data_IF_516209856067
#
_entry.id   IF_516209856067
#
_cell.length_a   1.000
_cell.length_b   1.000
_cell.length_c   1.000
_cell.angle_alpha   90.00
_cell.angle_beta   90.00
_cell.angle_gamma   90.00
#
_symmetry.space_group_name_H-M   'P 1'
#
loop_
_entity.id
_entity.type
_entity.pdbx_description
1 polymer ?
#
# COMPACT_ATOMS: atom_id res chain seq x y z
N UNK A 1 -26.74 -14.29 20.20
CA UNK A 1 -26.05 -14.13 20.86
C UNK A 1 -26.28 -15.10 22.19
N UNK A 2 -25.67 -16.02 22.73
CA UNK A 2 -26.58 -16.40 23.90
C UNK A 2 -25.78 -15.13 25.48
N UNK A 3 -26.82 -15.38 26.45
CA UNK A 3 -26.00 -14.44 27.76
C UNK A 3 -25.09 -14.77 28.60
N UNK A 4 -24.26 -16.11 28.30
CA UNK A 4 -22.85 -16.67 28.46
C UNK A 4 -21.72 -15.93 27.35
N UNK A 5 -21.78 -15.78 26.43
CA UNK A 5 -21.10 -15.18 25.55
C UNK A 5 -20.86 -13.32 26.03
N UNK A 6 -22.32 -12.96 26.15
CA UNK A 6 -22.26 -11.58 26.65
C UNK A 6 -21.61 -11.30 27.79
N UNK A 7 -21.35 -11.88 28.90
CA UNK A 7 -20.54 -11.79 30.18
C UNK A 7 -19.48 -12.33 29.74
N UNK A 8 -19.15 -13.18 29.11
CA UNK A 8 -17.40 -13.53 29.06
C UNK A 8 -16.90 -12.24 28.48
N UNK A 9 -17.16 -11.53 27.32
CA UNK A 9 -16.76 -10.84 26.79
C UNK A 9 -16.74 -9.18 27.68
N UNK A 10 -17.45 -9.22 28.51
CA UNK A 10 -18.17 -8.51 29.67
C UNK A 10 -16.57 -8.01 31.01
N UNK A 11 -16.29 -9.35 30.80
CA UNK A 11 -15.35 -9.91 32.23
C UNK A 11 -14.10 -9.86 31.58
N UNK A 12 -13.86 -9.75 30.46
CA UNK A 12 -12.23 -9.80 29.69
C UNK A 12 -11.87 -8.38 29.88
N UNK A 13 -10.59 -8.40 30.94
CA UNK A 13 -9.60 -7.28 31.26
C UNK A 13 -8.55 -6.91 30.10
N UNK A 14 -7.78 -8.33 28.78
CA UNK A 14 -7.28 -7.93 28.31
C UNK A 14 -7.77 -8.66 26.92
N UNK A 15 -7.19 -8.09 25.77
CA UNK A 15 -7.92 -9.17 24.33
C UNK A 15 -7.54 -10.05 24.51
N UNK A 16 -6.26 -10.53 25.38
CA UNK A 16 -5.47 -12.00 25.39
C UNK A 16 -6.53 -12.93 25.80
N UNK A 17 -7.33 -12.28 26.90
CA UNK A 17 -8.21 -13.43 27.35
C UNK A 17 -9.26 -13.77 26.87
N UNK A 18 -9.72 -12.75 25.61
CA UNK A 18 -10.76 -13.40 24.89
C UNK A 18 -10.32 -14.53 23.56
N UNK A 19 -9.26 -14.71 23.30
CA UNK A 19 -8.80 -15.76 23.05
C UNK A 19 -8.31 -17.23 23.11
N UNK A 20 -9.17 -17.32 24.03
CA UNK A 20 -9.50 -19.12 25.06
C UNK A 20 -10.13 -20.01 23.84
N UNK A 21 -9.61 -19.84 22.69
CA UNK A 21 -10.42 -20.69 21.57
C UNK A 21 -9.70 -22.57 21.67
N UNK A 22 -10.80 -23.48 21.42
CA UNK A 22 -10.70 -24.89 22.03
C UNK A 22 -9.49 -25.35 21.05
N UNK A 23 -8.27 -24.47 20.46
CA UNK A 23 -7.27 -25.00 19.95
C UNK A 23 -5.68 -24.43 20.15
N UNK A 24 -6.05 -24.02 21.40
CA UNK A 24 -4.54 -24.08 22.09
C UNK A 24 -4.39 -25.27 22.85
N UNK A 25 -2.98 -25.83 22.54
CA UNK A 25 -2.67 -26.80 23.28
C UNK A 25 -3.49 -27.97 23.71
N UNK A 26 -4.11 -28.72 22.57
CA UNK A 26 -4.36 -30.30 22.90
C UNK A 26 -3.27 -31.44 22.28
N UNK A 27 -3.33 -32.04 22.82
CA UNK A 27 -2.02 -32.90 22.74
C UNK A 27 -2.48 -33.84 20.91
N UNK A 28 -1.80 -33.29 19.96
CA UNK A 28 -2.42 -34.00 18.68
C UNK A 28 -1.44 -35.09 18.56
N UNK A 29 -1.85 -35.81 17.37
CA UNK A 29 -1.49 -37.38 17.43
C UNK A 29 0.19 -36.58 16.65
N UNK A 30 -0.01 -35.52 16.31
CA UNK A 30 1.75 -35.19 15.55
C UNK A 30 2.99 -34.95 16.91
N UNK A 31 2.53 -34.31 18.08
CA UNK A 31 3.27 -34.53 19.23
C UNK A 31 4.23 -35.47 19.35
N UNK A 32 3.85 -36.74 19.72
CA UNK A 32 4.82 -37.84 19.62
C UNK A 32 5.68 -37.61 18.73
N UNK A 33 5.84 -37.19 17.49
CA UNK A 33 6.53 -36.76 16.34
C UNK A 33 7.26 -35.32 15.75
N UNK A 34 7.05 -34.62 16.60
CA UNK A 34 7.91 -33.35 16.48
C UNK A 34 9.25 -33.29 16.65
N UNK A 35 9.37 -33.82 17.80
CA UNK A 35 10.96 -33.84 18.12
C UNK A 35 12.12 -34.89 16.68
N UNK A 36 11.57 -35.41 15.96
CA UNK A 36 11.65 -36.27 15.32
C UNK A 36 12.02 -35.26 13.60
N UNK A 37 10.84 -34.67 13.50
CA UNK A 37 10.57 -33.34 12.50
C UNK A 37 11.65 -32.59 13.00
N UNK A 38 12.00 -32.23 14.20
CA UNK A 38 12.96 -31.47 14.16
C UNK A 38 14.23 -31.46 13.82
N UNK A 39 14.64 -33.02 14.19
CA UNK A 39 15.61 -33.19 14.37
C UNK A 39 16.51 -33.84 12.29
N UNK A 40 15.15 -34.43 11.93
CA UNK A 40 15.33 -34.25 10.38
C UNK A 40 15.77 -32.76 10.03
N UNK A 41 14.56 -31.65 10.01
CA UNK A 41 14.75 -30.25 9.91
C UNK A 41 16.05 -29.99 9.61
N UNK A 42 16.99 -30.45 11.07
CA UNK A 42 18.06 -29.82 11.25
C UNK A 42 19.15 -30.82 10.41
N UNK A 43 18.73 -31.64 9.93
CA UNK A 43 19.71 -32.48 9.14
C UNK A 43 19.56 -32.19 7.69
N UNK A 44 18.69 -31.09 7.64
CA UNK A 44 18.77 -30.30 6.50
C UNK A 44 17.33 -30.85 5.69
N UNK A 45 16.78 -31.63 6.02
CA UNK A 45 15.78 -32.54 5.29
C UNK A 45 14.19 -31.49 5.30
N UNK A 46 14.10 -30.77 4.18
CA UNK A 46 13.38 -29.16 3.65
C UNK A 46 12.14 -29.70 3.30
N UNK A 47 12.27 -31.02 2.81
CA UNK A 47 10.73 -31.67 2.17
C UNK A 47 9.46 -32.38 3.04
N UNK A 48 8.84 -30.91 3.16
CA UNK A 48 7.46 -31.85 3.95
C UNK A 48 6.77 -33.17 3.59
N UNK A 49 6.46 -33.45 2.50
CA UNK A 49 6.00 -35.15 2.07
C UNK A 49 6.92 -36.01 2.12
N UNK A 50 8.25 -36.04 2.09
CA UNK A 50 9.22 -36.96 2.68
C UNK A 50 9.30 -37.65 4.14
N UNK A 51 9.13 -36.01 5.02
CA UNK A 51 9.14 -35.78 6.31
C UNK A 51 7.67 -36.64 6.96
N UNK A 52 6.25 -36.39 6.09
CA UNK A 52 5.04 -37.18 6.37
C UNK A 52 5.01 -38.78 5.97
N UNK A 53 6.17 -38.83 5.05
CA UNK A 53 6.08 -40.52 4.01
C UNK A 53 6.91 -41.22 5.78
N UNK A 54 8.28 -40.52 6.57
CA UNK A 54 8.75 -40.89 6.99
C UNK A 54 7.92 -41.30 8.71
N UNK A 55 7.34 -40.55 9.04
CA UNK A 55 6.57 -40.56 10.42
C UNK A 55 5.09 -41.39 10.22
N UNK A 56 4.70 -41.60 9.00
CA UNK A 56 3.70 -42.67 8.19
C UNK A 56 4.27 -44.35 8.55
N UNK A 57 5.27 -44.25 8.23
CA UNK A 57 6.07 -45.49 8.51
C UNK A 57 6.33 -46.02 9.64
N UNK A 58 6.38 -44.96 10.46
CA UNK A 58 6.58 -44.63 11.99
C UNK A 58 5.45 -44.96 12.74
N UNK A 59 4.17 -44.84 11.64
CA UNK A 59 3.16 -45.29 12.99
C UNK A 59 2.33 -44.00 13.14
N UNK A 60 2.41 -43.14 12.45
CA UNK A 60 1.62 -41.91 12.64
C UNK A 60 0.40 -41.96 11.45
N UNK A 61 -0.62 -41.99 12.30
CA UNK A 61 -2.43 -41.84 11.65
C UNK A 61 -2.74 -40.63 11.34
N UNK A 62 -2.25 -39.33 11.02
CA UNK A 62 -2.60 -38.14 10.72
C UNK A 62 -2.73 -37.86 9.36
N UNK A 63 -3.19 -36.41 9.09
CA UNK A 63 -2.84 -36.17 7.64
C UNK A 63 -1.92 -35.70 7.09
N UNK A 64 -1.42 -35.59 6.33
CA UNK A 64 -0.04 -34.88 5.42
C UNK A 64 -0.16 -33.08 5.91
N UNK A 65 -1.93 -32.47 5.52
CA UNK A 65 -1.69 -31.09 5.93
C UNK A 65 -1.11 -30.82 7.65
N UNK A 66 -1.61 -31.58 8.64
CA UNK A 66 -0.90 -31.35 9.58
C UNK A 66 0.44 -30.77 9.84
N UNK A 67 1.51 -32.01 9.30
CA UNK A 67 2.51 -31.85 8.89
C UNK A 67 3.55 -30.80 8.08
N UNK A 68 2.35 -29.76 7.15
CA UNK A 68 2.47 -29.03 6.23
C UNK A 68 2.55 -27.54 7.37
N UNK A 69 1.06 -27.92 7.92
CA UNK A 69 1.24 -26.80 8.81
C UNK A 69 2.06 -26.40 9.94
N UNK A 70 2.47 -27.48 10.76
CA UNK A 70 3.56 -27.51 11.50
C UNK A 70 5.35 -27.32 10.78
N UNK A 71 5.49 -27.53 10.08
CA UNK A 71 6.89 -27.70 9.47
C UNK A 71 6.59 -25.58 8.90
N UNK A 72 5.29 -25.07 8.71
CA UNK A 72 5.07 -23.63 8.07
C UNK A 72 5.93 -22.56 8.31
N UNK A 73 5.76 -22.94 9.99
CA UNK A 73 6.84 -21.65 10.61
C UNK A 73 8.32 -21.99 10.79
N UNK A 74 8.27 -23.29 10.40
CA UNK A 74 9.91 -23.55 10.17
C UNK A 74 10.58 -23.00 8.98
N UNK A 75 9.82 -22.86 7.94
CA UNK A 75 10.30 -22.25 6.78
C UNK A 75 10.34 -20.69 6.48
N UNK A 76 9.80 -19.97 7.29
CA UNK A 76 9.29 -19.19 7.72
C UNK A 76 10.86 -18.39 7.92
N UNK A 77 11.77 -17.83 6.88
CA UNK A 77 12.64 -17.12 7.54
C UNK A 77 12.26 -16.13 7.50
N UNK A 78 12.31 -14.92 8.90
CA UNK A 78 11.75 -13.41 8.90
C UNK A 78 12.73 -12.89 7.62
N UNK A 79 11.75 -12.52 6.70
CA UNK A 79 11.50 -11.88 5.68
C UNK A 79 11.39 -10.77 6.22
N UNK A 80 12.89 -9.44 7.39
CA UNK A 80 12.88 -8.75 7.30
C UNK A 80 12.23 -7.48 6.25
N UNK A 81 10.87 -6.51 6.60
CA UNK A 81 10.14 -6.32 5.39
C UNK A 81 10.83 -5.29 4.78
N UNK A 82 11.72 -5.36 3.48
CA UNK A 82 12.76 -4.70 2.43
C UNK A 82 11.62 -2.69 2.89
N UNK A 83 12.29 -2.14 3.37
CA UNK A 83 12.01 -0.59 3.32
C UNK A 83 11.85 -0.44 1.61
N UNK A 84 10.28 -0.32 1.30
CA UNK A 84 10.32 0.02 0.13
C UNK A 84 10.66 1.33 -0.22
N UNK A 85 11.21 1.42 -1.46
CA UNK A 85 11.52 2.70 -1.70
C UNK A 85 10.58 3.81 -2.46
N UNK A 86 10.27 4.95 -1.65
CA UNK A 86 9.73 5.99 -2.68
C UNK A 86 8.69 5.20 -3.28
N UNK A 87 7.51 5.60 -3.67
CA UNK A 87 7.33 5.64 -5.45
C UNK A 87 7.20 6.90 -6.36
N UNK A 88 7.63 6.71 -7.77
CA UNK A 88 7.49 8.10 -8.39
C UNK A 88 6.70 9.05 -7.74
N UNK A 89 5.60 9.02 -7.55
CA UNK A 89 4.61 9.95 -7.22
C UNK A 89 5.03 10.42 -6.19
N UNK A 90 5.27 10.00 -5.03
CA UNK A 90 5.98 10.43 -3.91
C UNK A 90 7.13 11.14 -4.17
N UNK A 91 8.36 11.20 -4.92
CA UNK A 91 9.51 11.62 -5.07
C UNK A 91 8.94 12.99 -5.97
N UNK A 92 7.75 12.82 -7.21
CA UNK A 92 7.62 13.78 -7.49
C UNK A 92 6.55 14.73 -6.81
N UNK A 93 5.92 14.38 -5.77
CA UNK A 93 5.26 15.43 -4.79
C UNK A 93 6.51 16.18 -3.89
N UNK A 94 6.77 15.54 -3.68
CA UNK A 94 8.23 16.00 -3.00
C UNK A 94 9.13 17.62 -3.57
N UNK A 95 9.48 17.07 -5.17
CA UNK A 95 10.06 17.66 -5.62
C UNK A 95 9.02 19.10 -6.06
N UNK A 96 7.76 18.57 -6.03
CA UNK A 96 6.82 19.83 -6.62
C UNK A 96 6.39 21.00 -5.33
N UNK A 97 6.64 20.72 -4.42
CA UNK A 97 6.12 20.71 -2.91
C UNK A 97 6.79 21.62 -2.35
N UNK A 98 6.89 23.41 -1.63
CA UNK A 98 8.55 23.89 -1.51
C UNK A 98 8.70 23.87 -0.06
N UNK A 99 10.00 23.50 0.02
CA UNK A 99 10.67 23.15 1.00
C UNK A 99 10.05 23.27 2.45
N UNK A 100 10.26 24.11 2.55
CA UNK A 100 9.50 24.54 4.41
C UNK A 100 7.95 24.02 4.16
N UNK A 101 7.32 23.40 3.56
CA UNK A 101 6.20 22.44 4.02
C UNK A 101 6.45 21.42 3.75
N UNK A 102 7.40 20.92 3.60
CA UNK A 102 7.99 19.16 3.76
C UNK A 102 8.58 19.06 4.79
N UNK A 103 8.31 18.10 5.85
CA UNK A 103 8.92 17.19 6.90
C UNK A 103 10.33 16.92 6.93
N UNK A 104 11.23 17.04 7.94
CA UNK A 104 12.16 16.78 7.48
C UNK A 104 12.71 15.30 6.78
N UNK A 105 12.26 14.43 7.68
CA UNK A 105 12.54 13.20 6.88
C UNK A 105 11.82 12.99 5.55
N UNK A 106 10.94 13.38 5.42
CA UNK A 106 10.41 13.58 3.72
C UNK A 106 11.73 14.60 2.86
N UNK A 107 12.45 15.67 3.48
CA UNK A 107 13.69 16.17 2.97
C UNK A 107 14.42 15.53 2.98
N UNK A 108 15.29 14.75 3.78
CA UNK A 108 15.97 13.71 3.69
C UNK A 108 15.84 12.60 2.54
N UNK A 109 15.01 11.83 2.58
CA UNK A 109 14.27 11.16 1.73
C UNK A 109 14.77 11.42 0.31
N UNK A 110 13.99 12.53 0.14
CA UNK A 110 14.00 13.50 -1.07
C UNK A 110 15.63 13.75 -1.53
N UNK A 111 16.65 14.27 -0.48
CA UNK A 111 18.03 14.34 -0.70
C UNK A 111 18.82 13.43 -1.30
N UNK A 112 18.35 12.20 -0.71
CA UNK A 112 19.36 10.87 -0.90
C UNK A 112 18.82 10.62 -2.77
N UNK A 113 17.61 10.81 -2.45
CA UNK A 113 16.73 10.59 -4.27
C UNK A 113 17.32 11.00 -5.34
N UNK A 114 17.87 12.33 -4.70
CA UNK A 114 18.25 13.22 -6.16
C UNK A 114 19.58 13.33 -6.39
N UNK A 115 20.10 12.52 -4.64
CA UNK A 115 21.89 12.25 -5.21
C UNK A 115 21.89 10.95 -5.85
N UNK A 116 20.91 9.50 -6.04
CA UNK A 116 21.13 8.90 -7.12
C UNK A 116 20.59 8.96 -8.57
N UNK A 117 20.11 9.92 -8.72
CA UNK A 117 19.23 10.67 -9.95
C UNK A 117 19.71 12.33 -9.63
N UNK A 118 21.29 12.45 -10.18
CA UNK A 118 21.41 14.06 -10.33
C UNK A 118 20.90 14.90 -11.44
N UNK A 119 20.31 14.43 -12.48
CA UNK A 119 19.45 14.85 -13.32
C UNK A 119 17.77 15.31 -13.18
N UNK A 120 17.59 14.87 -11.89
CA UNK A 120 16.56 15.71 -11.56
C UNK A 120 16.71 16.91 -10.67
N UNK A 121 18.13 16.67 -10.22
CA UNK A 121 18.29 18.30 -9.43
C UNK A 121 18.58 19.23 -9.86
N UNK A 122 19.01 19.49 -11.29
CA UNK A 122 18.67 20.38 -12.11
C UNK A 122 17.07 21.30 -12.49
N UNK A 123 16.71 20.15 -13.12
CA UNK A 123 15.24 20.71 -14.06
C UNK A 123 13.80 20.81 -13.39
N UNK A 124 13.92 19.95 -12.15
CA UNK A 124 12.72 20.40 -11.81
C UNK A 124 12.31 21.33 -10.60
N UNK A 125 13.35 21.80 -10.23
CA UNK A 125 13.11 23.51 -9.56
C UNK A 125 12.96 24.43 -10.63
N UNK A 126 13.59 24.14 -11.85
CA UNK A 126 14.20 25.22 -12.62
C UNK A 126 12.55 25.16 -13.25
N UNK A 127 11.83 24.49 -14.05
CA UNK A 127 11.03 24.07 -14.79
C UNK A 127 9.82 24.94 -13.67
N UNK A 128 10.12 25.07 -12.72
CA UNK A 128 8.78 25.97 -11.94
C UNK A 128 9.05 27.15 -11.47
N UNK A 129 10.49 27.66 -11.25
CA UNK A 129 11.09 28.32 -10.93
C UNK A 129 11.27 29.55 -12.02
N UNK A 130 11.87 29.13 -13.05
CA UNK A 130 12.36 29.62 -14.18
C UNK A 130 11.91 29.66 -16.07
N UNK A 131 10.99 28.60 -15.58
CA UNK A 131 10.17 28.05 -16.93
C UNK A 131 10.37 27.34 -18.07
N UNK A 132 9.95 26.60 -18.78
CA UNK A 132 9.75 26.21 -19.94
C UNK A 132 11.33 26.13 -20.25
N UNK A 133 11.38 27.22 -20.55
CA UNK A 133 12.55 27.36 -21.66
C UNK A 133 14.04 26.89 -20.88
N UNK A 134 14.38 26.84 -19.37
CA UNK A 134 15.24 25.93 -18.48
C UNK A 134 15.03 24.52 -19.23
N UNK A 135 13.78 23.95 -18.49
CA UNK A 135 14.01 22.55 -19.72
C UNK A 135 14.45 22.34 -20.38
N UNK A 136 14.85 22.98 -21.61
CA UNK A 136 15.40 22.41 -22.96
C UNK A 136 16.47 22.91 -22.72
N UNK A 137 17.53 23.75 -22.31
CA UNK A 137 19.02 23.73 -21.81
C UNK A 137 19.88 22.66 -21.37
N UNK A 138 18.78 21.51 -21.10
CA UNK A 138 19.57 20.73 -20.20
C UNK A 138 19.42 19.25 -20.43
N UNK A 139 18.94 19.51 -21.85
CA UNK A 139 18.29 18.07 -22.67
C UNK A 139 17.66 17.11 -22.29
N UNK A 140 16.67 16.86 -21.67
CA UNK A 140 15.89 15.80 -20.88
C UNK A 140 15.22 15.51 -21.78
N UNK A 141 14.81 14.40 -22.57
CA UNK A 141 13.89 14.07 -23.61
C UNK A 141 12.22 13.08 -22.79
N UNK A 142 13.05 12.70 -21.17
CA UNK A 142 11.39 12.59 -20.26
C UNK A 142 10.22 14.21 -20.00
N UNK A 143 10.98 14.94 -19.89
CA UNK A 143 10.68 16.22 -19.62
C UNK A 143 10.02 17.01 -20.69
N UNK A 144 10.66 16.50 -22.19
CA UNK A 144 10.15 17.57 -23.28
C UNK A 144 8.36 17.35 -23.68
N UNK A 145 7.77 16.43 -23.60
CA UNK A 145 6.73 16.07 -23.41
C UNK A 145 5.50 17.89 -22.61
N UNK A 146 6.08 17.41 -21.47
CA UNK A 146 5.47 18.51 -20.30
C UNK A 146 6.02 19.56 -21.12
N UNK A 147 7.34 19.74 -21.06
CA UNK A 147 7.55 21.20 -21.52
C UNK A 147 6.55 21.85 -22.67
N UNK A 148 6.36 21.03 -23.82
CA UNK A 148 5.47 21.60 -24.92
C UNK A 148 4.66 21.46 -24.54
N UNK A 149 3.69 20.90 -23.71
CA UNK A 149 2.31 21.12 -22.90
C UNK A 149 1.79 22.39 -22.42
N UNK A 150 3.27 22.85 -21.69
CA UNK A 150 3.09 23.97 -20.78
C UNK A 150 3.01 25.32 -21.34
N UNK A 151 4.06 25.05 -22.47
CA UNK A 151 4.10 25.97 -23.44
C UNK A 151 2.88 26.33 -24.41
N UNK A 152 2.21 25.63 -24.95
CA UNK A 152 0.86 25.31 -25.23
C UNK A 152 -0.07 26.13 -24.69
N UNK A 153 -0.06 25.35 -23.36
CA UNK A 153 -1.35 26.36 -22.41
C UNK A 153 -0.74 27.40 -22.02
N UNK A 154 0.52 28.31 -22.25
CA UNK A 154 1.06 29.05 -21.14
C UNK A 154 -0.06 30.36 -21.04
N UNK A 155 -0.89 30.81 -22.16
CA UNK A 155 -1.78 31.98 -21.59
C UNK A 155 -3.05 31.23 -20.85
N UNK A 156 -3.22 30.17 -20.95
CA UNK A 156 -4.24 29.63 -19.78
C UNK A 156 -3.60 29.59 -18.49
N UNK A 157 -2.28 29.01 -18.39
CA UNK A 157 -1.61 29.09 -16.92
C UNK A 157 -1.11 30.06 -15.97
N UNK A 158 -1.18 31.21 -17.31
CA UNK A 158 -0.60 32.66 -16.79
C UNK A 158 -2.10 32.94 -16.08
N UNK A 159 -2.98 32.66 -17.01
CA UNK A 159 -4.09 33.40 -16.74
C UNK A 159 -5.12 32.80 -15.09
N UNK A 160 -4.68 31.77 -15.15
CA UNK A 160 -4.65 30.84 -14.06
C UNK A 160 -4.64 31.28 -12.79
N UNK A 161 -3.29 31.58 -13.19
CA UNK A 161 -2.09 32.35 -11.99
C UNK A 161 -2.24 33.46 -11.53
N UNK A 162 -2.95 34.55 -12.16
CA UNK A 162 -2.84 35.77 -12.20
C UNK A 162 -4.37 36.44 -12.32
N UNK A 163 -5.44 35.51 -12.51
CA UNK A 163 -7.20 36.05 -12.67
C UNK A 163 -7.36 35.21 -11.06
N UNK A 164 -8.25 36.38 -10.43
CA UNK A 164 -8.99 35.78 -9.21
C UNK A 164 -9.72 34.48 -9.16
N UNK A 165 -10.52 34.34 -11.23
CA UNK A 165 -11.40 33.74 -10.99
C UNK A 165 -10.72 32.40 -11.31
N UNK A 166 -11.78 31.45 -10.61
CA UNK A 166 -11.15 29.88 -11.50
C UNK A 166 -12.26 28.71 -11.89
N UNK A 167 -11.97 28.02 -12.74
CA UNK A 167 -13.46 26.96 -12.43
C UNK A 167 -13.04 25.95 -11.25
N UNK A 168 -12.46 25.67 -10.78
CA UNK A 168 -12.15 24.70 -9.45
C UNK A 168 -13.21 24.15 -8.71
N UNK A 169 -14.01 25.78 -8.12
CA UNK A 169 -15.04 24.89 -7.51
C UNK A 169 -16.15 24.34 -8.62
N UNK A 170 -16.46 24.52 -9.64
CA UNK A 170 -17.53 24.00 -10.66
C UNK A 170 -16.98 22.63 -11.32
N UNK A 171 -15.71 22.47 -11.83
CA UNK A 171 -15.58 21.50 -11.78
C UNK A 171 -15.89 20.09 -10.44
N UNK A 172 -15.74 20.27 -9.42
CA UNK A 172 -15.58 19.82 -8.40
C UNK A 172 -16.95 19.51 -7.85
N UNK A 173 -17.31 20.26 -8.08
CA UNK A 173 -19.24 20.19 -8.67
C UNK A 173 -19.31 19.17 -9.40
N UNK A 174 -19.16 19.52 -10.75
CA UNK A 174 -19.25 18.37 -12.14
C UNK A 174 -18.85 16.87 -11.84
N UNK A 175 -17.18 16.82 -11.01
CA UNK A 175 -16.89 15.90 -10.48
C UNK A 175 -17.68 14.77 -9.68
N UNK A 176 -18.49 15.85 -8.66
CA UNK A 176 -18.98 15.23 -7.64
C UNK A 176 -20.55 14.75 -8.23
N UNK A 177 -20.71 15.24 -9.70
CA UNK A 177 -22.00 14.82 -10.42
C UNK A 177 -21.83 13.33 -10.93
N UNK A 178 -20.32 13.63 -11.19
CA UNK A 178 -19.76 12.36 -12.60
C UNK A 178 -19.91 10.79 -11.34
N UNK A 179 -19.63 11.26 -10.05
CA UNK A 179 -19.53 10.33 -9.12
C UNK A 179 -20.97 9.84 -8.58
N UNK A 180 -21.60 10.35 -8.50
CA UNK A 180 -22.97 10.22 -8.24
C UNK A 180 -23.73 9.24 -9.28
N UNK A 181 -23.57 9.84 -10.94
CA UNK A 181 -23.74 8.94 -11.87
C UNK A 181 -23.60 7.55 -11.87
N UNK A 182 -21.97 7.58 -11.75
CA UNK A 182 -20.93 6.24 -11.67
C UNK A 182 -21.47 5.23 -10.46
N UNK A 183 -21.79 5.60 -9.53
CA UNK A 183 -22.46 5.17 -7.85
C UNK A 183 -23.50 4.45 -8.54
N UNK A 184 -24.51 5.09 -9.35
CA UNK A 184 -25.66 4.31 -10.16
C UNK A 184 -25.87 4.09 -11.65
N UNK A 185 -24.86 3.19 -11.89
CA UNK A 185 -24.48 2.53 -13.11
C UNK A 185 -24.87 3.57 -13.97
N UNK A 186 -25.11 4.98 -14.38
CA UNK A 186 -25.56 5.58 -15.25
C UNK A 186 -26.85 5.65 -15.29
N UNK A 187 -27.78 5.18 -14.19
CA UNK A 187 -29.10 4.71 -14.82
C UNK A 187 -29.67 6.26 -13.99
N UNK A 188 -29.19 7.49 -13.79
CA UNK A 188 -29.79 8.64 -12.71
C UNK A 188 -29.72 9.78 -13.92
N UNK A 189 -31.19 9.66 -13.93
CA UNK A 189 -31.73 10.90 -14.56
C UNK A 189 -31.72 12.58 -13.82
N UNK A 190 -31.62 13.06 -14.71
CA UNK A 190 -31.57 14.87 -14.07
C UNK A 190 -32.44 14.98 -12.60
N UNK A 191 -33.71 14.57 -12.55
CA UNK A 191 -34.31 14.81 -11.46
C UNK A 191 -33.67 13.76 -10.12
N UNK A 192 -32.97 12.86 -10.40
CA UNK A 192 -32.78 11.90 -9.47
C UNK A 192 -31.40 12.60 -8.97
N UNK A 193 -30.34 12.79 -10.13
CA UNK A 193 -29.47 13.50 -9.33
C UNK A 193 -29.43 15.21 -8.72
N UNK A 194 -30.69 15.82 -9.28
CA UNK A 194 -30.98 16.88 -8.58
C UNK A 194 -31.17 16.94 -7.50
N UNK A 195 -31.86 15.83 -6.35
CA UNK A 195 -32.63 15.02 -5.41
C UNK A 195 -30.57 15.32 -4.74
N UNK A 196 -30.25 14.08 -5.45
CA UNK A 196 -28.64 13.87 -4.56
C UNK A 196 -27.77 14.92 -4.33
N UNK A 197 -27.85 15.96 -4.75
CA UNK A 197 -27.02 17.37 -4.93
C UNK A 197 -27.90 18.08 -3.94
N UNK A 198 -29.19 18.28 -3.78
CA UNK A 198 -29.46 19.40 -3.06
C UNK A 198 -29.80 18.68 -1.68
N UNK A 199 -29.82 17.34 -1.37
CA UNK A 199 -30.21 16.64 -0.33
C UNK A 199 -28.83 16.14 0.63
N UNK A 200 -27.67 16.82 0.21
CA UNK A 200 -26.36 15.60 0.49
C UNK A 200 -25.48 16.84 1.26
#
# INVERSE_FOLDING_TARGET
MGLSTVQRFAHARTPEALFQGQWQDHPTKLDMFKSYLHQRWEDGCTNAWKLWEEITDRGYRGGYAAVRDYLRPLRTVPRTPAIRPPSARTVSSWILTHPDALPDEAQLQMKIALAHCPELEAPAGHLIREGVAAGRADDLPGLHGFANGLERDQDTVVAGLSIPWNSGVVEGHVNRIKMFKRQMFGRAGFELLRKRVLLA
#
